data_IF_173905298941
#
_entry.id   IF_173905298941
#
_cell.length_a   1.000
_cell.length_b   1.000
_cell.length_c   1.000
_cell.angle_alpha   90.00
_cell.angle_beta   90.00
_cell.angle_gamma   90.00
#
_symmetry.space_group_name_H-M   'P 1'
#
loop_
_entity.id
_entity.type
_entity.pdbx_description
1 polymer ?
2 non-polymer ?
3 water ?
#
# COMPACT_ATOMS: atom_id res chain seq x y z
N UNK A 5 10.08 -0.14 27.88
CA UNK A 5 10.87 0.81 27.11
C UNK A 5 10.03 2.09 26.84
N UNK A 6 10.68 3.23 27.07
CA UNK A 6 10.08 4.55 26.91
C UNK A 6 10.31 5.03 25.47
N UNK A 7 11.20 4.35 24.75
CA UNK A 7 11.24 4.55 23.29
C UNK A 7 9.91 3.98 22.71
N UNK A 8 9.50 2.79 23.16
CA UNK A 8 8.26 2.21 22.65
C UNK A 8 7.06 3.13 23.00
N UNK A 9 6.94 3.54 24.25
CA UNK A 9 5.84 4.42 24.69
C UNK A 9 5.79 5.74 23.91
N UNK A 10 6.97 6.27 23.56
CA UNK A 10 7.06 7.53 22.84
C UNK A 10 6.54 7.41 21.38
N UNK A 11 6.89 6.28 20.77
CA UNK A 11 6.43 5.95 19.44
C UNK A 11 4.90 5.82 19.49
N UNK A 12 4.41 5.10 20.50
CA UNK A 12 3.00 4.86 20.67
C UNK A 12 2.25 6.16 21.00
N UNK A 13 2.87 7.08 21.73
CA UNK A 13 2.27 8.40 22.00
C UNK A 13 2.01 9.20 20.68
N UNK A 14 3.01 9.16 19.80
CA UNK A 14 2.95 9.76 18.48
C UNK A 14 1.79 9.21 17.58
N UNK A 15 1.62 7.87 17.56
CA UNK A 15 0.49 7.25 16.85
C UNK A 15 -0.87 7.50 17.52
N UNK A 16 -0.92 7.69 18.85
CA UNK A 16 -2.18 8.07 19.52
C UNK A 16 -2.61 9.45 19.10
N UNK A 17 -1.66 10.35 18.93
CA UNK A 17 -1.99 11.65 18.37
C UNK A 17 -2.55 11.47 16.96
N UNK A 18 -1.87 10.66 16.17
CA UNK A 18 -2.31 10.46 14.81
C UNK A 18 -3.74 9.92 14.87
N UNK A 19 -3.98 8.97 15.76
CA UNK A 19 -5.28 8.34 15.87
C UNK A 19 -6.39 9.38 16.14
N UNK A 20 -6.10 10.36 17.00
CA UNK A 20 -7.10 11.39 17.30
C UNK A 20 -7.28 12.37 16.09
N UNK A 21 -6.21 12.71 15.37
CA UNK A 21 -6.39 13.49 14.16
C UNK A 21 -7.19 12.72 13.11
N UNK A 22 -6.88 11.43 12.91
CA UNK A 22 -7.64 10.62 11.93
C UNK A 22 -9.12 10.50 12.29
N UNK A 23 -9.39 10.16 13.55
CA UNK A 23 -10.74 10.17 14.04
C UNK A 23 -11.49 11.51 13.81
N UNK A 24 -10.88 12.63 14.19
CA UNK A 24 -11.49 13.98 13.99
C UNK A 24 -11.79 14.22 12.48
N UNK A 25 -10.80 13.92 11.63
CA UNK A 25 -10.97 14.12 10.15
C UNK A 25 -12.14 13.27 9.65
N UNK A 26 -12.17 12.01 10.05
CA UNK A 26 -13.26 11.17 9.58
C UNK A 26 -14.63 11.62 9.99
N UNK A 27 -14.80 12.10 11.22
CA UNK A 27 -16.11 12.56 11.70
C UNK A 27 -16.69 13.68 10.82
N UNK A 28 -15.81 14.53 10.33
CA UNK A 28 -16.10 15.72 9.47
C UNK A 28 -16.25 15.41 7.95
N UNK A 29 -15.38 14.56 7.43
CA UNK A 29 -15.21 14.48 6.02
C UNK A 29 -16.42 13.89 5.33
N UNK A 30 -16.75 14.46 4.19
CA UNK A 30 -17.73 13.87 3.29
C UNK A 30 -17.39 12.43 2.98
N UNK A 31 -18.38 11.56 2.84
CA UNK A 31 -18.10 10.14 2.55
C UNK A 31 -18.44 9.89 1.08
N UNK A 32 -17.63 9.07 0.34
CA UNK A 32 -18.03 8.88 -1.05
C UNK A 32 -19.35 8.20 -1.17
N UNK A 33 -20.16 8.67 -2.09
CA UNK A 33 -21.51 8.11 -2.38
C UNK A 33 -21.50 6.86 -3.28
N UNK A 34 -22.55 6.06 -3.18
CA UNK A 34 -22.77 5.00 -4.16
C UNK A 34 -21.79 3.85 -4.03
N UNK A 35 -21.51 3.47 -2.79
CA UNK A 35 -20.56 2.39 -2.50
C UNK A 35 -21.20 1.42 -1.51
N UNK A 36 -20.94 0.13 -1.67
CA UNK A 36 -21.24 -0.85 -0.66
C UNK A 36 -19.93 -1.46 -0.15
N UNK A 37 -19.90 -1.83 1.12
CA UNK A 37 -18.78 -2.59 1.60
C UNK A 37 -19.28 -3.81 2.36
N UNK A 38 -18.42 -4.81 2.45
CA UNK A 38 -18.58 -6.01 3.20
C UNK A 38 -17.40 -6.06 4.14
N UNK A 39 -17.66 -6.09 5.42
CA UNK A 39 -16.59 -5.86 6.36
C UNK A 39 -16.19 -7.11 7.21
N UNK A 40 -14.95 -7.02 7.73
CA UNK A 40 -14.51 -7.92 8.80
C UNK A 40 -14.43 -9.38 8.34
N UNK A 41 -13.94 -9.64 7.15
CA UNK A 41 -13.67 -11.01 6.81
C UNK A 41 -12.33 -11.47 7.42
N UNK A 42 -12.32 -12.56 8.18
CA UNK A 42 -11.11 -13.22 8.57
C UNK A 42 -10.49 -13.88 7.37
N UNK A 43 -9.22 -13.61 7.09
CA UNK A 43 -8.52 -14.16 5.93
C UNK A 43 -7.65 -15.38 6.24
N UNK A 44 -7.56 -15.73 7.51
CA UNK A 44 -7.04 -17.02 8.02
C UNK A 44 -7.77 -17.52 9.24
N UNK A 45 -7.37 -18.71 9.70
CA UNK A 45 -7.96 -19.35 10.87
C UNK A 45 -7.35 -18.74 12.09
N UNK A 46 -7.83 -17.57 12.51
CA UNK A 46 -7.21 -16.78 13.56
C UNK A 46 -8.18 -15.75 14.05
N UNK A 47 -8.19 -15.53 15.37
CA UNK A 47 -9.06 -14.54 15.98
C UNK A 47 -8.36 -13.17 16.13
N UNK A 48 -7.13 -13.04 15.62
CA UNK A 48 -6.43 -11.78 15.71
C UNK A 48 -7.20 -10.78 14.87
N UNK A 49 -7.61 -9.69 15.49
CA UNK A 49 -8.55 -8.85 14.76
C UNK A 49 -7.87 -8.14 13.60
N UNK A 50 -6.52 -8.04 13.64
CA UNK A 50 -5.79 -7.46 12.53
C UNK A 50 -5.74 -8.35 11.30
N UNK A 51 -6.03 -9.64 11.44
CA UNK A 51 -6.06 -10.54 10.30
C UNK A 51 -7.42 -10.63 9.63
N UNK A 52 -7.94 -9.48 9.28
CA UNK A 52 -9.23 -9.33 8.69
C UNK A 52 -9.12 -8.34 7.53
N UNK A 53 -10.10 -8.38 6.62
CA UNK A 53 -10.16 -7.42 5.51
C UNK A 53 -11.60 -6.95 5.20
N UNK A 54 -11.68 -5.83 4.46
CA UNK A 54 -12.92 -5.24 4.00
C UNK A 54 -12.86 -5.29 2.48
N UNK A 55 -14.03 -5.43 1.90
CA UNK A 55 -14.23 -5.38 0.43
C UNK A 55 -15.22 -4.26 0.12
N UNK A 56 -14.98 -3.56 -0.99
CA UNK A 56 -15.74 -2.33 -1.37
C UNK A 56 -16.08 -2.43 -2.83
N UNK A 57 -17.26 -1.94 -3.19
CA UNK A 57 -17.77 -2.09 -4.55
C UNK A 57 -18.62 -0.83 -4.86
N UNK A 58 -18.75 -0.51 -6.15
CA UNK A 58 -19.74 0.46 -6.58
C UNK A 58 -21.10 -0.08 -6.16
N UNK A 59 -21.99 0.80 -5.70
CA UNK A 59 -23.33 0.35 -5.33
C UNK A 59 -24.06 -0.22 -6.50
N UNK A 60 -23.79 0.28 -7.70
CA UNK A 60 -24.37 -0.23 -8.94
C UNK A 60 -23.24 -0.77 -9.82
N UNK A 61 -23.27 -2.06 -10.06
CA UNK A 61 -22.17 -2.71 -10.77
C UNK A 61 -22.54 -2.84 -12.22
N UNK A 62 -21.71 -2.32 -13.09
CA UNK A 62 -22.06 -2.31 -14.49
C UNK A 62 -21.57 -3.63 -15.14
N UNK A 63 -20.69 -4.37 -14.44
CA UNK A 63 -20.42 -5.75 -14.79
C UNK A 63 -20.45 -6.67 -13.55
N UNK A 64 -20.45 -7.98 -13.80
CA UNK A 64 -20.44 -9.00 -12.77
C UNK A 64 -19.08 -9.15 -12.10
N UNK A 65 -18.04 -8.84 -12.86
CA UNK A 65 -16.73 -8.63 -12.30
C UNK A 65 -16.17 -7.29 -12.75
N UNK A 66 -15.38 -6.73 -11.87
CA UNK A 66 -14.76 -5.44 -12.06
C UNK A 66 -13.27 -5.52 -11.81
N UNK A 67 -12.51 -4.61 -12.39
CA UNK A 67 -11.08 -4.64 -12.14
C UNK A 67 -10.74 -4.41 -10.69
N UNK A 68 -9.64 -5.01 -10.27
CA UNK A 68 -9.35 -5.16 -8.86
C UNK A 68 -8.35 -4.13 -8.41
N UNK A 69 -8.60 -3.54 -7.22
CA UNK A 69 -7.60 -2.76 -6.52
C UNK A 69 -7.37 -3.36 -5.12
N UNK A 70 -6.13 -3.48 -4.73
CA UNK A 70 -5.76 -3.95 -3.42
C UNK A 70 -4.93 -2.90 -2.71
N UNK A 71 -5.40 -2.47 -1.54
CA UNK A 71 -4.83 -1.40 -0.83
C UNK A 71 -4.11 -1.87 0.46
N UNK A 72 -2.88 -1.41 0.68
CA UNK A 72 -2.15 -1.59 1.90
C UNK A 72 -1.95 -0.28 2.61
N UNK A 73 -2.66 -0.14 3.73
CA UNK A 73 -2.64 1.10 4.48
C UNK A 73 -1.30 1.35 5.08
N UNK A 74 -1.09 2.62 5.48
CA UNK A 74 0.12 3.09 6.10
C UNK A 74 -0.04 3.28 7.59
N UNK A 75 0.84 4.08 8.20
CA UNK A 75 0.92 4.21 9.70
C UNK A 75 2.24 3.73 10.29
N UNK A 76 3.33 3.84 9.58
CA UNK A 76 4.64 3.59 10.17
C UNK A 76 4.86 2.18 10.70
N UNK A 77 4.12 1.21 10.12
CA UNK A 77 4.24 -0.20 10.53
C UNK A 77 3.79 -0.47 11.95
N UNK A 78 3.53 0.60 12.75
CA UNK A 78 3.04 0.50 14.19
C UNK A 78 1.56 0.83 14.34
N UNK A 79 0.94 1.30 13.29
CA UNK A 79 -0.40 1.85 13.45
C UNK A 79 -1.33 1.61 12.25
N UNK A 80 -2.64 1.55 12.54
CA UNK A 80 -3.62 1.40 11.50
C UNK A 80 -4.30 0.08 11.57
N UNK A 81 -5.36 -0.01 10.78
CA UNK A 81 -6.12 -1.27 10.60
C UNK A 81 -6.92 -1.18 9.28
N UNK A 82 -7.77 -2.16 9.01
CA UNK A 82 -8.50 -2.20 7.75
C UNK A 82 -9.47 -1.05 7.53
N UNK A 83 -9.79 -0.27 8.58
CA UNK A 83 -10.72 0.87 8.42
C UNK A 83 -10.06 2.23 8.22
N UNK A 84 -8.75 2.30 8.41
CA UNK A 84 -8.05 3.58 8.33
C UNK A 84 -8.22 4.29 6.98
N UNK A 85 -8.06 3.53 5.85
CA UNK A 85 -8.20 4.09 4.51
C UNK A 85 -9.62 3.88 3.90
N UNK A 86 -10.66 3.74 4.73
CA UNK A 86 -11.97 3.43 4.17
C UNK A 86 -12.48 4.44 3.16
N UNK A 87 -12.28 5.73 3.38
CA UNK A 87 -12.86 6.70 2.45
C UNK A 87 -12.20 6.67 1.09
N UNK A 88 -10.88 6.52 1.12
CA UNK A 88 -10.06 6.28 -0.04
C UNK A 88 -10.43 5.01 -0.76
N UNK A 89 -10.65 3.90 -0.06
CA UNK A 89 -11.09 2.68 -0.75
C UNK A 89 -12.49 2.85 -1.36
N UNK A 90 -13.37 3.50 -0.59
CA UNK A 90 -14.70 3.77 -1.06
C UNK A 90 -14.67 4.61 -2.29
N UNK A 91 -13.82 5.65 -2.29
CA UNK A 91 -13.74 6.51 -3.46
C UNK A 91 -13.39 5.65 -4.70
N UNK A 92 -12.32 4.90 -4.58
CA UNK A 92 -11.83 4.14 -5.76
C UNK A 92 -12.91 3.15 -6.23
N UNK A 93 -13.52 2.46 -5.27
CA UNK A 93 -14.63 1.58 -5.58
C UNK A 93 -15.77 2.27 -6.32
N UNK A 94 -16.08 3.49 -5.91
CA UNK A 94 -17.19 4.23 -6.53
C UNK A 94 -16.90 4.49 -8.00
N UNK A 95 -15.64 4.37 -8.42
CA UNK A 95 -15.26 4.60 -9.83
C UNK A 95 -15.41 3.37 -10.73
N UNK A 96 -15.88 2.26 -10.17
CA UNK A 96 -16.18 1.01 -10.90
C UNK A 96 -15.18 -0.11 -10.66
N UNK A 97 -14.61 -0.18 -9.45
CA UNK A 97 -13.58 -1.16 -9.09
C UNK A 97 -14.02 -1.95 -7.89
N UNK A 98 -13.59 -3.20 -7.83
CA UNK A 98 -13.72 -4.01 -6.68
C UNK A 98 -12.42 -3.85 -5.88
N UNK A 99 -12.58 -3.49 -4.62
CA UNK A 99 -11.43 -3.04 -3.83
C UNK A 99 -11.30 -3.88 -2.54
N UNK A 100 -10.09 -4.34 -2.23
CA UNK A 100 -9.81 -5.08 -0.96
C UNK A 100 -8.83 -4.27 -0.22
N UNK A 101 -9.09 -4.12 1.06
CA UNK A 101 -8.10 -3.52 1.98
C UNK A 101 -8.01 -4.35 3.23
N UNK A 102 -6.78 -4.69 3.64
CA UNK A 102 -6.53 -5.67 4.71
C UNK A 102 -5.91 -5.05 5.88
N UNK A 103 -6.19 -5.61 7.02
CA UNK A 103 -5.36 -5.33 8.14
C UNK A 103 -4.16 -6.26 8.11
N UNK A 104 -3.14 -5.90 8.89
CA UNK A 104 -1.93 -6.65 9.13
C UNK A 104 -1.42 -6.38 10.59
N UNK A 105 -0.91 -7.43 11.24
CA UNK A 105 -0.39 -7.29 12.63
C UNK A 105 0.68 -6.19 12.66
N UNK A 106 0.71 -5.45 13.75
CA UNK A 106 1.54 -4.25 13.87
C UNK A 106 2.77 -4.56 14.67
N UNK A 107 3.83 -3.86 14.31
CA UNK A 107 5.04 -3.80 15.14
C UNK A 107 4.59 -3.19 16.46
N UNK A 108 5.18 -3.61 17.58
CA UNK A 108 6.23 -4.58 17.69
C UNK A 108 5.71 -6.00 17.91
N UNK A 109 4.41 -6.22 17.87
CA UNK A 109 3.85 -7.58 18.06
C UNK A 109 4.41 -8.60 17.08
N UNK A 110 4.72 -8.11 15.91
CA UNK A 110 5.35 -8.87 14.86
C UNK A 110 6.53 -8.05 14.35
N UNK A 111 7.29 -8.67 13.45
CA UNK A 111 8.25 -7.99 12.63
C UNK A 111 7.81 -7.95 11.14
N UNK A 112 8.68 -7.46 10.26
CA UNK A 112 8.35 -7.41 8.83
C UNK A 112 7.86 -8.72 8.21
N UNK A 113 8.52 -9.84 8.58
CA UNK A 113 8.14 -11.13 8.02
C UNK A 113 6.68 -11.38 8.40
N UNK A 114 6.25 -11.04 9.61
CA UNK A 114 4.86 -11.33 10.02
C UNK A 114 3.85 -10.49 9.20
N UNK A 115 4.21 -9.23 8.97
CA UNK A 115 3.41 -8.30 8.14
C UNK A 115 3.29 -8.73 6.69
N UNK A 116 4.39 -9.17 6.11
CA UNK A 116 4.39 -9.70 4.73
C UNK A 116 3.57 -10.97 4.65
N UNK A 117 3.65 -11.83 5.67
CA UNK A 117 2.80 -13.04 5.66
C UNK A 117 1.28 -12.73 5.70
N UNK A 118 0.92 -11.78 6.55
CA UNK A 118 -0.47 -11.28 6.65
C UNK A 118 -0.93 -10.80 5.28
N UNK A 119 -0.13 -9.98 4.61
CA UNK A 119 -0.59 -9.37 3.34
C UNK A 119 -0.76 -10.49 2.32
N UNK A 120 0.23 -11.42 2.24
CA UNK A 120 0.09 -12.59 1.32
C UNK A 120 -1.11 -13.52 1.57
N UNK A 121 -1.43 -13.70 2.84
CA UNK A 121 -2.63 -14.44 3.27
C UNK A 121 -3.88 -13.78 2.77
N UNK A 122 -3.95 -12.44 2.93
CA UNK A 122 -5.07 -11.65 2.40
C UNK A 122 -5.20 -11.77 0.87
N UNK A 123 -4.08 -11.72 0.18
CA UNK A 123 -4.05 -11.93 -1.25
C UNK A 123 -4.51 -13.31 -1.64
N UNK A 124 -4.08 -14.34 -0.88
CA UNK A 124 -4.45 -15.72 -1.21
C UNK A 124 -5.93 -15.96 -0.93
N UNK A 125 -6.42 -15.43 0.18
CA UNK A 125 -7.88 -15.41 0.42
C UNK A 125 -8.59 -14.82 -0.75
N UNK A 126 -8.12 -13.68 -1.25
CA UNK A 126 -8.77 -13.03 -2.41
C UNK A 126 -8.73 -13.89 -3.68
N UNK A 127 -7.60 -14.52 -3.96
CA UNK A 127 -7.51 -15.52 -5.08
C UNK A 127 -8.50 -16.67 -4.98
N UNK A 128 -8.88 -17.09 -3.77
CA UNK A 128 -9.87 -18.18 -3.61
C UNK A 128 -11.27 -17.65 -3.67
N UNK A 129 -11.53 -16.47 -3.08
CA UNK A 129 -12.91 -16.02 -2.82
C UNK A 129 -13.35 -14.74 -3.53
N UNK A 130 -12.37 -14.01 -4.11
CA UNK A 130 -12.67 -12.73 -4.73
C UNK A 130 -13.53 -12.90 -5.97
N UNK A 131 -13.10 -13.75 -6.93
CA UNK A 131 -13.84 -13.80 -8.19
C UNK A 131 -15.33 -14.15 -8.14
N UNK A 132 -15.75 -14.97 -7.18
CA UNK A 132 -17.16 -15.30 -7.06
C UNK A 132 -17.98 -14.12 -6.55
N UNK A 133 -17.36 -13.04 -6.03
CA UNK A 133 -18.11 -11.92 -5.49
C UNK A 133 -17.82 -10.63 -6.19
N UNK A 134 -17.17 -10.72 -7.36
CA UNK A 134 -17.00 -9.62 -8.28
C UNK A 134 -15.59 -9.12 -8.60
N UNK A 135 -14.54 -9.79 -8.12
CA UNK A 135 -13.22 -9.35 -8.36
C UNK A 135 -12.70 -10.03 -9.64
N UNK A 136 -12.24 -9.18 -10.57
CA UNK A 136 -11.60 -9.65 -11.81
C UNK A 136 -10.13 -9.62 -11.47
N UNK A 137 -9.53 -10.80 -11.26
CA UNK A 137 -8.13 -10.86 -10.85
C UNK A 137 -7.11 -10.94 -12.05
N UNK A 138 -7.60 -10.75 -13.25
CA UNK A 138 -6.73 -10.61 -14.44
C UNK A 138 -6.19 -9.16 -14.56
N UNK A 139 -6.83 -8.22 -13.85
CA UNK A 139 -6.45 -6.79 -13.84
C UNK A 139 -6.43 -6.32 -12.43
N UNK A 140 -5.24 -6.17 -11.87
CA UNK A 140 -5.07 -5.85 -10.45
C UNK A 140 -4.12 -4.71 -10.23
N UNK A 141 -4.61 -3.68 -9.57
CA UNK A 141 -3.82 -2.55 -9.10
C UNK A 141 -3.47 -2.75 -7.62
N UNK A 142 -2.20 -2.94 -7.35
CA UNK A 142 -1.69 -2.95 -5.96
C UNK A 142 -1.22 -1.54 -5.58
N UNK A 143 -1.70 -1.03 -4.45
CA UNK A 143 -1.26 0.29 -4.03
C UNK A 143 -1.13 0.40 -2.54
N UNK A 144 -0.29 1.31 -2.08
CA UNK A 144 -0.10 1.46 -0.67
C UNK A 144 0.46 2.82 -0.42
N UNK A 145 0.22 3.31 0.78
CA UNK A 145 0.70 4.65 1.17
C UNK A 145 1.68 4.65 2.33
N UNK A 146 2.78 5.42 2.19
CA UNK A 146 3.83 5.55 3.23
C UNK A 146 4.50 4.13 3.57
N UNK A 147 4.35 3.66 4.80
CA UNK A 147 4.71 2.29 5.16
C UNK A 147 3.96 1.28 4.34
N UNK A 148 2.70 1.59 4.03
CA UNK A 148 1.95 0.79 3.10
C UNK A 148 2.59 0.69 1.74
N UNK A 149 3.24 1.77 1.28
CA UNK A 149 3.93 1.77 0.03
C UNK A 149 5.21 0.96 0.07
N UNK A 150 5.96 1.04 1.18
CA UNK A 150 7.04 0.18 1.43
C UNK A 150 6.63 -1.28 1.27
N UNK A 151 5.56 -1.65 1.97
CA UNK A 151 5.09 -3.02 1.98
C UNK A 151 4.64 -3.47 0.59
N UNK A 152 3.92 -2.60 -0.12
CA UNK A 152 3.50 -2.93 -1.48
C UNK A 152 4.73 -3.16 -2.39
N UNK A 153 5.75 -2.31 -2.22
CA UNK A 153 6.96 -2.43 -3.05
C UNK A 153 7.62 -3.78 -2.81
N UNK A 154 7.69 -4.21 -1.55
CA UNK A 154 8.25 -5.52 -1.26
C UNK A 154 7.37 -6.65 -1.76
N UNK A 155 6.06 -6.52 -1.58
CA UNK A 155 5.17 -7.58 -1.99
C UNK A 155 5.32 -7.80 -3.47
N UNK A 156 5.43 -6.72 -4.25
CA UNK A 156 5.54 -6.84 -5.72
C UNK A 156 6.76 -7.68 -6.13
N UNK A 157 7.87 -7.49 -5.41
CA UNK A 157 9.13 -8.16 -5.70
C UNK A 157 9.09 -9.62 -5.23
N UNK A 158 8.58 -9.82 -4.00
CA UNK A 158 8.41 -11.17 -3.50
C UNK A 158 7.54 -12.03 -4.37
N UNK A 159 6.43 -11.48 -4.86
CA UNK A 159 5.53 -12.24 -5.70
C UNK A 159 6.26 -12.81 -6.94
N UNK A 160 7.32 -12.13 -7.37
CA UNK A 160 8.08 -12.46 -8.58
C UNK A 160 9.29 -13.39 -8.30
N UNK A 161 9.62 -13.62 -7.03
CA UNK A 161 10.91 -14.27 -6.68
C UNK A 161 10.78 -15.50 -5.80
N UNK A 162 11.12 -16.67 -6.33
CA UNK A 162 11.15 -17.91 -5.56
C UNK A 162 12.03 -17.79 -4.30
N UNK A 163 13.20 -17.18 -4.47
CA UNK A 163 14.14 -16.93 -3.38
C UNK A 163 13.47 -16.10 -2.26
N UNK A 164 12.88 -14.97 -2.62
CA UNK A 164 12.31 -14.15 -1.57
C UNK A 164 11.08 -14.80 -0.96
N UNK A 165 10.25 -15.50 -1.77
CA UNK A 165 9.14 -16.27 -1.23
C UNK A 165 9.65 -17.18 -0.05
N UNK A 166 10.80 -17.82 -0.23
CA UNK A 166 11.25 -18.79 0.73
C UNK A 166 11.70 -18.04 1.95
N UNK A 167 12.36 -16.91 1.74
CA UNK A 167 12.97 -16.16 2.83
C UNK A 167 11.92 -15.58 3.74
N UNK A 168 10.89 -15.02 3.10
CA UNK A 168 9.74 -14.49 3.79
C UNK A 168 8.70 -15.49 4.25
N UNK A 169 8.89 -16.77 3.91
CA UNK A 169 7.91 -17.84 4.19
C UNK A 169 6.51 -17.67 3.58
N UNK A 170 6.40 -17.24 2.33
CA UNK A 170 5.10 -17.22 1.69
C UNK A 170 5.15 -17.95 0.37
N UNK A 171 4.01 -18.27 -0.23
CA UNK A 171 4.00 -18.65 -1.69
C UNK A 171 3.39 -17.61 -2.58
N UNK A 172 3.77 -17.69 -3.82
CA UNK A 172 3.21 -16.93 -4.93
C UNK A 172 1.68 -17.03 -4.84
N UNK A 173 0.97 -15.95 -5.16
CA UNK A 173 -0.48 -16.00 -5.33
C UNK A 173 -0.77 -16.19 -6.79
N UNK A 174 -1.89 -16.78 -7.09
CA UNK A 174 -2.21 -17.13 -8.44
C UNK A 174 -2.83 -16.01 -9.27
N UNK A 175 -2.26 -14.84 -9.16
CA UNK A 175 -2.59 -13.72 -10.02
C UNK A 175 -1.40 -12.77 -10.01
N UNK A 176 -1.34 -11.85 -10.97
CA UNK A 176 -0.27 -10.88 -11.11
C UNK A 176 -0.77 -9.44 -10.86
N UNK A 177 0.19 -8.53 -10.64
CA UNK A 177 -0.07 -7.13 -10.45
C UNK A 177 0.14 -6.43 -11.74
N UNK A 178 -0.92 -5.80 -12.19
CA UNK A 178 -0.89 -5.03 -13.41
C UNK A 178 -0.15 -3.73 -13.28
N UNK A 179 -0.25 -3.14 -12.10
CA UNK A 179 0.48 -1.98 -11.78
C UNK A 179 0.63 -1.92 -10.25
N UNK A 180 1.68 -1.25 -9.80
CA UNK A 180 1.97 -1.04 -8.41
C UNK A 180 2.16 0.47 -8.24
N UNK A 181 1.21 1.11 -7.54
CA UNK A 181 1.19 2.55 -7.30
C UNK A 181 1.55 2.83 -5.86
N UNK A 182 2.64 3.55 -5.67
CA UNK A 182 3.16 3.84 -4.36
C UNK A 182 2.87 5.31 -4.05
N UNK A 183 2.17 5.54 -2.95
CA UNK A 183 1.78 6.89 -2.53
C UNK A 183 2.70 7.31 -1.36
N UNK A 184 3.50 8.38 -1.61
CA UNK A 184 4.57 8.81 -0.71
C UNK A 184 5.24 7.62 0.02
N UNK A 185 5.75 6.63 -0.74
CA UNK A 185 6.28 5.46 -0.05
C UNK A 185 7.53 5.79 0.75
N UNK A 186 7.78 4.97 1.79
CA UNK A 186 9.09 4.90 2.49
C UNK A 186 9.71 3.58 2.10
N UNK A 187 10.16 3.48 0.84
CA UNK A 187 10.55 2.23 0.26
C UNK A 187 11.96 1.84 0.76
N UNK A 188 12.68 2.82 1.33
CA UNK A 188 14.09 2.65 1.79
C UNK A 188 14.24 2.97 3.28
N UNK A 189 13.66 2.13 4.13
CA UNK A 189 13.70 2.51 5.56
C UNK A 189 15.12 2.61 6.19
N UNK A 190 16.13 1.89 5.69
CA UNK A 190 17.52 2.10 6.19
C UNK A 190 18.01 3.53 6.08
N UNK A 191 17.43 4.31 5.16
CA UNK A 191 17.85 5.69 4.94
C UNK A 191 17.19 6.66 5.93
N UNK A 192 16.26 6.18 6.72
CA UNK A 192 15.57 7.03 7.67
C UNK A 192 16.50 7.72 8.69
N UNK A 193 17.39 6.96 9.37
CA UNK A 193 18.16 7.61 10.42
C UNK A 193 19.03 8.73 9.84
N UNK A 194 19.84 8.45 8.81
CA UNK A 194 20.60 9.51 8.13
C UNK A 194 19.77 10.73 7.64
N UNK A 195 18.46 10.58 7.48
CA UNK A 195 17.67 11.62 6.80
C UNK A 195 16.76 12.39 7.76
N UNK A 196 15.85 13.18 7.18
CA UNK A 196 15.11 14.23 7.89
C UNK A 196 14.41 13.73 9.13
N UNK A 198 18.26 14.98 15.66
CA UNK A 198 18.18 13.64 16.21
C UNK A 198 16.99 12.89 15.61
N UNK A 199 16.23 12.17 16.46
CA UNK A 199 15.19 11.23 16.04
C UNK A 199 15.85 9.97 15.53
N UNK A 200 17.14 10.04 15.21
CA UNK A 200 17.89 8.86 14.71
C UNK A 200 17.75 7.69 15.65
N UNK A 201 17.70 7.94 16.95
CA UNK A 201 17.48 6.88 17.93
C UNK A 201 16.14 6.20 17.68
N UNK A 202 15.11 7.03 17.52
CA UNK A 202 13.81 6.54 17.14
C UNK A 202 13.83 5.78 15.80
N UNK A 203 14.56 6.28 14.82
CA UNK A 203 14.59 5.65 13.51
C UNK A 203 15.28 4.28 13.57
N UNK A 204 16.29 4.13 14.44
CA UNK A 204 16.98 2.84 14.63
C UNK A 204 16.07 1.85 15.34
N UNK A 205 15.19 2.37 16.18
CA UNK A 205 14.21 1.58 16.85
C UNK A 205 13.19 0.99 15.88
N UNK A 206 12.68 1.76 14.92
CA UNK A 206 11.82 1.20 13.87
C UNK A 206 12.49 0.07 13.11
N UNK A 207 13.74 0.31 12.73
CA UNK A 207 14.55 -0.62 11.96
C UNK A 207 14.75 -1.94 12.69
N UNK A 208 15.04 -1.87 13.99
CA UNK A 208 15.12 -3.05 14.82
C UNK A 208 13.83 -3.83 14.93
N UNK A 209 12.72 -3.12 15.05
CA UNK A 209 11.44 -3.78 15.19
C UNK A 209 11.02 -4.38 13.87
N UNK A 210 11.31 -3.70 12.77
CA UNK A 210 11.04 -4.34 11.46
C UNK A 210 11.88 -5.62 11.23
N UNK A 211 13.18 -5.59 11.55
CA UNK A 211 14.06 -6.73 11.28
C UNK A 211 13.85 -7.85 12.29
N UNK A 212 13.33 -7.52 13.46
CA UNK A 212 13.25 -8.49 14.55
C UNK A 212 14.57 -9.17 14.88
N UNK A 213 15.70 -8.50 14.61
CA UNK A 213 17.05 -9.06 14.75
C UNK A 213 17.45 -10.10 13.71
N UNK A 214 16.56 -10.41 12.78
CA UNK A 214 16.87 -11.37 11.75
C UNK A 214 17.68 -10.66 10.65
N UNK A 215 18.91 -11.14 10.45
CA UNK A 215 19.83 -10.53 9.52
C UNK A 215 19.37 -10.72 8.08
N UNK A 216 18.62 -11.79 7.82
CA UNK A 216 18.07 -11.94 6.50
C UNK A 216 17.02 -10.82 6.22
N UNK A 217 16.30 -10.37 7.24
CA UNK A 217 15.37 -9.27 7.08
C UNK A 217 16.09 -7.94 6.97
N UNK A 218 17.16 -7.78 7.76
CA UNK A 218 17.97 -6.59 7.67
C UNK A 218 18.41 -6.39 6.24
N UNK A 219 18.79 -7.47 5.58
CA UNK A 219 19.31 -7.44 4.22
C UNK A 219 18.23 -7.40 3.14
N UNK A 220 16.99 -7.43 3.59
CA UNK A 220 15.88 -7.46 2.66
C UNK A 220 14.73 -6.56 3.06
N UNK A 221 15.06 -5.47 3.76
CA UNK A 221 14.11 -4.51 4.25
C UNK A 221 13.83 -3.39 3.26
N UNK A 222 14.72 -3.13 2.31
CA UNK A 222 14.60 -1.95 1.44
C UNK A 222 14.25 -2.44 0.06
N UNK A 223 13.50 -1.64 -0.68
CA UNK A 223 13.18 -1.97 -2.04
C UNK A 223 14.45 -2.21 -2.90
N UNK A 224 15.46 -1.36 -2.70
CA UNK A 224 16.75 -1.54 -3.39
C UNK A 224 17.38 -2.91 -3.19
N UNK A 225 17.09 -3.58 -2.07
CA UNK A 225 17.63 -4.91 -1.82
C UNK A 225 16.76 -5.98 -2.49
N UNK A 226 15.45 -5.80 -2.55
CA UNK A 226 14.60 -6.86 -3.12
C UNK A 226 14.29 -6.75 -4.63
N UNK A 227 14.62 -5.61 -5.21
CA UNK A 227 14.35 -5.33 -6.65
C UNK A 227 15.26 -6.10 -7.59
N UNK A 228 16.44 -6.44 -7.11
CA UNK A 228 17.56 -6.84 -8.05
C UNK A 228 17.22 -8.08 -8.84
N UNK A 229 17.32 -7.96 -10.14
CA UNK A 229 17.27 -9.08 -11.04
C UNK A 229 15.89 -9.54 -11.42
N UNK A 230 14.84 -8.82 -11.01
CA UNK A 230 13.50 -9.33 -11.22
C UNK A 230 12.91 -8.57 -12.36
N UNK A 231 12.09 -9.17 -13.19
CA UNK A 231 11.28 -8.35 -14.12
C UNK A 231 9.90 -8.06 -13.44
N UNK A 232 9.62 -6.79 -13.28
CA UNK A 232 8.55 -6.39 -12.37
C UNK A 232 7.45 -5.78 -13.19
N UNK A 233 6.25 -5.69 -12.60
CA UNK A 233 5.24 -4.86 -13.25
C UNK A 233 5.62 -3.40 -13.28
N UNK A 234 4.86 -2.60 -14.04
CA UNK A 234 5.13 -1.15 -14.00
C UNK A 234 4.75 -0.58 -12.63
N UNK A 235 5.37 0.54 -12.28
CA UNK A 235 5.16 1.19 -11.01
C UNK A 235 4.68 2.60 -11.37
N UNK A 236 3.95 3.17 -10.43
CA UNK A 236 3.54 4.57 -10.44
C UNK A 236 3.87 5.21 -9.07
N UNK A 237 4.55 6.32 -9.09
CA UNK A 237 5.01 6.95 -7.90
C UNK A 237 4.28 8.26 -7.76
N UNK A 238 3.60 8.39 -6.61
CA UNK A 238 2.65 9.47 -6.37
C UNK A 238 3.10 10.16 -5.10
N UNK A 239 3.04 11.49 -5.13
CA UNK A 239 3.40 12.30 -3.99
C UNK A 239 3.62 13.77 -4.35
N UNK A 240 4.46 14.44 -3.57
CA UNK A 240 4.81 15.82 -3.87
C UNK A 240 5.93 16.42 -3.06
N UNK A 241 6.41 17.62 -3.50
CA UNK A 241 7.57 18.23 -2.86
C UNK A 241 7.32 18.58 -1.41
N UNK A 242 6.04 18.73 -1.03
CA UNK A 242 5.64 19.03 0.36
C UNK A 242 5.33 17.78 1.20
N UNK A 243 5.63 16.61 0.64
CA UNK A 243 5.58 15.37 1.43
C UNK A 243 6.77 15.41 2.39
N UNK A 244 6.51 15.17 3.66
CA UNK A 244 7.60 15.17 4.64
C UNK A 244 8.67 14.11 4.34
N UNK A 245 8.30 13.02 3.63
CA UNK A 245 9.31 12.04 3.10
C UNK A 245 9.49 12.14 1.61
N UNK A 246 9.48 13.36 1.09
CA UNK A 246 9.79 13.56 -0.32
C UNK A 246 11.18 12.99 -0.61
N UNK A 247 12.09 13.02 0.39
CA UNK A 247 13.44 12.45 0.21
C UNK A 247 13.40 10.98 -0.19
N UNK A 248 12.55 10.20 0.46
CA UNK A 248 12.34 8.79 0.09
C UNK A 248 11.87 8.63 -1.40
N UNK A 249 11.04 9.56 -1.88
CA UNK A 249 10.50 9.44 -3.25
C UNK A 249 11.62 9.67 -4.24
N UNK A 250 12.43 10.70 -3.99
CA UNK A 250 13.64 10.97 -4.79
C UNK A 250 14.61 9.81 -4.91
N UNK A 251 15.01 9.29 -3.75
CA UNK A 251 15.82 8.07 -3.64
C UNK A 251 15.24 6.87 -4.43
N UNK A 252 13.94 6.62 -4.31
CA UNK A 252 13.31 5.50 -5.03
C UNK A 252 13.40 5.63 -6.56
N UNK A 253 13.29 6.86 -7.05
CA UNK A 253 13.49 7.08 -8.49
C UNK A 253 14.88 6.63 -8.98
N UNK A 254 15.88 6.92 -8.17
CA UNK A 254 17.26 6.51 -8.48
C UNK A 254 17.28 5.00 -8.62
N UNK A 255 16.78 4.30 -7.60
CA UNK A 255 16.67 2.82 -7.65
C UNK A 255 15.85 2.31 -8.83
N UNK A 256 14.69 2.92 -9.11
CA UNK A 256 13.97 2.51 -10.29
C UNK A 256 14.88 2.63 -11.52
N UNK A 257 15.48 3.80 -11.65
CA UNK A 257 16.37 4.04 -12.80
C UNK A 257 17.50 3.02 -12.93
N UNK A 258 18.19 2.71 -11.82
CA UNK A 258 19.30 1.75 -11.87
C UNK A 258 18.85 0.32 -12.16
N UNK A 259 17.61 -0.01 -11.81
CA UNK A 259 17.11 -1.36 -12.09
C UNK A 259 16.22 -1.49 -13.33
N UNK A 260 16.09 -0.44 -14.11
CA UNK A 260 15.27 -0.55 -15.32
C UNK A 260 13.87 -0.95 -15.01
N UNK A 261 13.33 -0.34 -13.95
CA UNK A 261 11.91 -0.52 -13.57
C UNK A 261 11.13 0.40 -14.48
N UNK A 262 10.05 -0.05 -15.09
CA UNK A 262 9.19 0.88 -15.79
C UNK A 262 8.29 1.61 -14.76
N UNK A 263 8.29 2.94 -14.84
CA UNK A 263 7.45 3.75 -13.96
C UNK A 263 6.93 5.00 -14.63
N UNK A 264 5.85 5.54 -14.03
CA UNK A 264 5.34 6.89 -14.31
C UNK A 264 5.23 7.62 -13.00
N UNK A 265 4.97 8.94 -13.06
CA UNK A 265 4.87 9.71 -11.82
C UNK A 265 3.70 10.62 -11.79
N UNK A 266 3.32 10.98 -10.59
CA UNK A 266 2.43 12.10 -10.41
C UNK A 266 2.93 12.83 -9.16
N UNK A 267 3.87 13.75 -9.36
CA UNK A 267 4.56 14.41 -8.20
C UNK A 267 4.16 15.85 -8.23
N UNK A 268 3.56 16.32 -7.14
CA UNK A 268 3.01 17.66 -7.08
C UNK A 268 4.10 18.67 -6.70
N UNK A 269 4.18 19.78 -7.43
CA UNK A 269 5.24 20.70 -7.06
C UNK A 269 4.88 21.53 -5.84
N UNK A 270 5.89 22.07 -5.17
CA UNK A 270 5.66 23.00 -4.06
C UNK A 270 4.66 24.11 -4.37
N UNK A 271 4.70 24.59 -5.61
CA UNK A 271 3.85 25.71 -6.02
C UNK A 271 2.38 25.32 -6.04
N UNK A 272 2.11 24.01 -6.06
CA UNK A 272 0.72 23.54 -5.96
C UNK A 272 0.16 23.69 -4.54
N UNK A 273 1.00 24.03 -3.56
CA UNK A 273 0.47 24.42 -2.28
C UNK A 273 0.87 23.64 -1.07
N UNK A 274 0.77 24.30 0.08
CA UNK A 274 1.24 23.67 1.30
C UNK A 274 0.25 22.66 1.86
N UNK A 275 -0.98 22.69 1.36
CA UNK A 275 -1.94 21.63 1.75
C UNK A 275 -1.60 20.21 1.22
N UNK A 276 -0.76 20.11 0.20
CA UNK A 276 -0.56 18.82 -0.48
C UNK A 276 0.52 18.03 0.29
N UNK A 277 0.14 17.60 1.47
CA UNK A 277 1.12 17.11 2.43
C UNK A 277 1.11 15.62 2.34
N UNK A 278 1.56 15.03 3.44
CA UNK A 278 1.65 13.60 3.55
C UNK A 278 0.31 12.83 3.26
N UNK A 279 0.40 12.00 2.24
CA UNK A 279 -0.67 11.17 1.72
C UNK A 279 -2.01 11.88 1.61
N UNK A 280 -1.97 13.13 1.15
CA UNK A 280 -3.17 13.99 1.05
C UNK A 280 -4.27 13.31 0.22
N UNK A 281 -3.88 12.59 -0.82
CA UNK A 281 -4.88 12.03 -1.73
C UNK A 281 -5.58 10.79 -1.16
N UNK A 282 -5.05 10.22 -0.09
CA UNK A 282 -5.66 9.12 0.65
C UNK A 282 -6.48 9.68 1.82
N UNK A 283 -5.89 10.65 2.49
CA UNK A 283 -6.56 11.24 3.68
C UNK A 283 -7.71 12.17 3.35
N UNK A 284 -7.69 12.83 2.19
CA UNK A 284 -8.76 13.76 1.79
C UNK A 284 -9.24 13.48 0.37
N UNK A 285 -10.01 12.45 0.21
CA UNK A 285 -10.39 12.00 -1.18
C UNK A 285 -11.12 13.06 -1.98
N UNK A 286 -11.87 13.92 -1.25
CA UNK A 286 -12.76 14.89 -1.87
C UNK A 286 -12.08 16.12 -2.43
N UNK A 287 -10.84 16.41 -2.02
CA UNK A 287 -10.15 17.56 -2.60
C UNK A 287 -9.97 17.33 -4.13
N UNK A 288 -10.16 18.41 -4.92
CA UNK A 288 -9.86 18.40 -6.37
C UNK A 288 -8.55 17.81 -6.75
N UNK A 289 -7.47 18.14 -6.06
CA UNK A 289 -6.16 17.48 -6.37
C UNK A 289 -6.10 15.93 -6.06
N UNK A 290 -6.87 15.52 -5.07
CA UNK A 290 -6.96 14.12 -4.68
C UNK A 290 -7.76 13.42 -5.76
N UNK A 291 -8.83 14.06 -6.27
CA UNK A 291 -9.64 13.44 -7.32
C UNK A 291 -8.75 13.29 -8.55
N UNK A 292 -7.96 14.31 -8.89
CA UNK A 292 -7.10 14.29 -10.11
C UNK A 292 -6.11 13.17 -10.05
N UNK A 293 -5.46 13.08 -8.90
CA UNK A 293 -4.41 12.12 -8.65
C UNK A 293 -4.96 10.70 -8.70
N UNK A 294 -6.06 10.51 -7.98
CA UNK A 294 -6.61 9.16 -7.89
C UNK A 294 -7.19 8.65 -9.22
N UNK A 295 -7.90 9.54 -9.93
CA UNK A 295 -8.34 9.21 -11.28
C UNK A 295 -7.17 8.98 -12.22
N UNK A 296 -6.10 9.77 -12.15
CA UNK A 296 -4.92 9.49 -13.04
C UNK A 296 -4.27 8.13 -12.82
N UNK A 297 -4.25 7.68 -11.57
CA UNK A 297 -3.81 6.36 -11.21
C UNK A 297 -4.74 5.28 -11.80
N UNK A 298 -6.05 5.46 -11.64
CA UNK A 298 -6.99 4.51 -12.17
C UNK A 298 -6.91 4.49 -13.66
N UNK A 299 -6.67 5.65 -14.31
CA UNK A 299 -6.55 5.67 -15.81
C UNK A 299 -5.29 4.97 -16.33
N UNK A 300 -4.21 5.16 -15.62
CA UNK A 300 -3.00 4.48 -15.92
C UNK A 300 -3.18 2.98 -15.81
N UNK A 301 -3.78 2.53 -14.72
CA UNK A 301 -4.20 1.14 -14.49
C UNK A 301 -5.07 0.66 -15.65
N UNK A 302 -6.09 1.39 -16.01
CA UNK A 302 -6.91 0.97 -17.14
C UNK A 302 -6.14 0.90 -18.46
N UNK A 303 -5.18 1.78 -18.68
CA UNK A 303 -4.46 1.82 -19.96
C UNK A 303 -3.62 0.55 -20.06
N UNK A 304 -2.99 0.20 -18.94
CA UNK A 304 -2.22 -1.05 -18.82
C UNK A 304 -3.08 -2.28 -19.02
N UNK A 305 -4.28 -2.26 -18.48
CA UNK A 305 -5.19 -3.42 -18.54
C UNK A 305 -5.72 -3.57 -20.00
N UNK A 306 -5.96 -2.46 -20.71
CA UNK A 306 -6.32 -2.51 -22.10
C UNK A 306 -5.17 -3.08 -22.96
N UNK A 307 -3.94 -2.64 -22.72
CA UNK A 307 -2.78 -3.19 -23.46
C UNK A 307 -2.67 -4.69 -23.24
N UNK A 308 -2.75 -5.10 -21.98
CA UNK A 308 -2.76 -6.55 -21.66
C UNK A 308 -3.86 -7.31 -22.47
N UNK A 309 -5.09 -6.79 -22.48
CA UNK A 309 -6.22 -7.47 -23.21
C UNK A 309 -5.87 -7.64 -24.69
N UNK A 310 -5.32 -6.58 -25.30
CA UNK A 310 -4.93 -6.55 -26.71
C UNK A 310 -3.78 -7.51 -26.99
N UNK A 311 -2.75 -7.52 -26.13
CA UNK A 311 -1.66 -8.49 -26.27
C UNK A 311 -2.17 -9.95 -26.15
N UNK A 312 -3.20 -10.14 -25.33
CA UNK A 312 -3.68 -11.47 -25.10
C UNK A 312 -4.81 -11.80 -26.04
N UNK A 313 -4.98 -11.04 -27.13
CA UNK A 313 -6.03 -11.29 -28.13
C UNK A 313 -7.36 -11.47 -27.40
N UNK A 314 -7.66 -10.61 -26.42
CA UNK A 314 -8.90 -10.73 -25.64
C UNK A 314 -9.81 -9.50 -25.63
#
# INVERSE_FOLDING_TARGET
MADEEAMLAKVQASWAQTAARDKARYADERVPEDVHWETEYRYEQSADPQQTLNLYYPAKRRNATMPTVIDIHGGGWFYGDRNLNRNYCRYLASQGYAVMGMGYRLLPDVDLRGQIQDIFASLRWLSHFGPQRGFDLDHVLLTGDSAGGHLASLVACIQQSAELQELFGVSRVNFNFTLVALVCPVAEPSKLPEAAGDMSDMAAFYLDKLSGGDQALVDHLNFSQVVKGLDLPPFMLIGGQNDSFYLQSQALLKVFDANHVTYTTKLWPASAGPHLKHVFNVQHWEWPESIETNLEMLRTFDALSKQQDQAEENEFE
#
